data_IF_602117754788
#
_entry.id   IF_602117754788
#
_cell.length_a   1.000
_cell.length_b   1.000
_cell.length_c   1.000
_cell.angle_alpha   90.00
_cell.angle_beta   90.00
_cell.angle_gamma   90.00
#
_symmetry.space_group_name_H-M   'P 1'
#
loop_
_entity.id
_entity.type
_entity.pdbx_description
1 polymer ?
#
# COMPACT_ATOMS: atom_id res chain seq x y z
N UNK A 1 42.36 49.67 46.12
CA UNK A 1 41.96 48.85 44.53
C UNK A 1 41.36 47.12 45.07
N UNK A 2 40.03 46.91 45.17
CA UNK A 2 39.43 45.83 45.18
C UNK A 2 39.47 45.05 43.55
N UNK A 3 39.83 43.79 43.10
CA UNK A 3 39.52 43.79 41.84
C UNK A 3 37.91 43.28 41.93
N UNK A 4 37.10 43.35 41.55
CA UNK A 4 36.06 42.72 40.70
C UNK A 4 36.08 41.53 40.10
N UNK A 5 35.48 40.19 40.71
CA UNK A 5 35.56 39.14 40.31
C UNK A 5 34.24 38.58 39.46
N UNK A 6 34.34 38.78 38.05
CA UNK A 6 33.05 38.46 37.66
C UNK A 6 32.17 37.55 37.53
N UNK A 7 30.83 37.60 37.88
CA UNK A 7 30.21 35.95 37.72
C UNK A 7 30.00 35.28 36.29
N UNK A 8 30.34 34.49 36.38
CA UNK A 8 30.33 33.47 34.82
C UNK A 8 28.84 33.18 34.82
N UNK A 9 28.35 33.60 33.92
CA UNK A 9 26.82 33.30 33.45
C UNK A 9 27.10 31.39 33.32
N UNK A 10 26.36 30.78 33.89
CA UNK A 10 26.39 29.31 33.20
C UNK A 10 25.41 29.13 31.99
N UNK A 11 25.69 29.13 31.24
CA UNK A 11 24.68 28.54 30.18
C UNK A 11 23.80 27.81 30.46
N UNK A 12 22.60 28.42 29.94
CA UNK A 12 21.04 27.47 30.54
C UNK A 12 20.98 26.02 29.82
N UNK A 13 21.18 25.40 30.59
CA UNK A 13 21.06 23.66 30.25
C UNK A 13 19.95 23.74 28.76
N UNK A 14 20.47 23.18 28.03
CA UNK A 14 19.73 22.73 26.50
C UNK A 14 19.40 21.49 27.53
N UNK A 15 17.59 21.48 27.17
CA UNK A 15 17.14 20.58 27.25
C UNK A 15 16.98 19.38 26.55
N UNK A 16 18.46 18.52 26.69
CA UNK A 16 18.10 17.68 25.49
C UNK A 16 16.71 16.56 25.58
N UNK A 17 15.96 17.07 24.58
CA UNK A 17 15.08 16.19 24.19
C UNK A 17 15.39 14.42 24.21
N UNK A 18 15.40 13.74 25.08
CA UNK A 18 15.15 12.22 25.16
C UNK A 18 14.02 12.12 24.15
N UNK A 19 14.53 11.71 22.99
CA UNK A 19 14.02 11.26 22.24
C UNK A 19 14.39 9.08 22.37
N UNK A 20 13.57 8.90 23.06
CA UNK A 20 14.09 7.41 23.34
C UNK A 20 13.73 7.06 21.91
N UNK A 21 14.61 5.83 21.75
CA UNK A 21 14.22 5.05 20.45
C UNK A 21 12.64 4.48 20.59
N UNK A 22 11.60 5.15 19.98
CA UNK A 22 10.60 4.16 19.71
C UNK A 22 10.56 2.93 19.00
N UNK A 23 10.75 2.04 20.07
CA UNK A 23 11.93 0.21 19.63
C UNK A 23 10.58 -0.27 18.27
N UNK A 24 11.01 0.75 17.12
CA UNK A 24 10.18 -0.06 16.25
C UNK A 24 10.92 -1.20 15.55
N UNK A 25 10.76 -2.27 16.27
CA UNK A 25 10.88 -3.80 15.93
C UNK A 25 10.32 -4.06 14.66
N UNK A 26 9.95 -3.31 13.60
CA UNK A 26 9.09 -3.65 12.31
C UNK A 26 9.99 -2.75 11.47
N UNK A 27 10.15 -3.78 10.16
CA UNK A 27 11.07 -3.66 8.97
C UNK A 27 10.08 -3.40 8.17
N UNK A 28 10.71 -2.42 7.27
CA UNK A 28 9.93 -2.07 6.01
C UNK A 28 9.79 -2.86 5.23
N UNK A 29 10.81 -3.72 4.80
CA UNK A 29 11.37 -4.48 4.12
C UNK A 29 11.06 -3.87 2.62
N UNK A 30 11.80 -3.39 2.32
CA UNK A 30 11.74 -2.45 0.35
C UNK A 30 12.25 -3.39 -0.52
N UNK A 31 11.61 -3.61 -1.39
CA UNK A 31 12.04 -4.49 -2.57
C UNK A 31 11.10 -4.51 -3.73
N UNK A 32 11.88 -4.94 -5.05
CA UNK A 32 10.85 -5.09 -6.21
C UNK A 32 10.85 -3.48 -6.97
N UNK A 33 12.15 -3.10 -6.98
CA UNK A 33 11.89 -1.64 -7.42
C UNK A 33 11.94 -1.87 -8.77
N UNK A 34 10.99 -0.70 -9.74
CA UNK A 34 10.67 -0.63 -10.72
C UNK A 34 10.52 1.12 -10.89
N UNK A 35 11.37 1.82 -11.70
CA UNK A 35 11.05 2.98 -12.21
C UNK A 35 10.06 3.18 -13.24
N UNK A 36 8.80 4.27 -13.20
CA UNK A 36 8.16 4.58 -14.14
C UNK A 36 7.92 6.03 -14.28
N UNK A 37 8.72 6.75 -15.28
CA UNK A 37 8.81 8.28 -15.87
C UNK A 37 9.93 8.70 -14.31
N UNK A 38 9.37 9.64 -13.68
CA UNK A 38 10.37 10.52 -12.68
C UNK A 38 10.06 9.80 -11.23
N UNK A 39 9.32 9.02 -10.81
CA UNK A 39 8.84 7.85 -9.62
C UNK A 39 9.59 6.36 -9.92
N UNK A 40 9.52 6.11 -8.92
CA UNK A 40 10.45 4.75 -8.29
C UNK A 40 9.09 3.65 -7.48
N UNK A 41 8.53 2.92 -8.16
CA UNK A 41 7.85 1.35 -7.37
C UNK A 41 8.10 0.74 -6.57
N UNK A 42 8.04 0.71 -5.28
CA UNK A 42 8.29 -0.93 -4.78
C UNK A 42 7.37 -1.02 -3.66
N UNK A 43 7.40 -2.38 -3.60
CA UNK A 43 6.94 -3.37 -2.85
C UNK A 43 7.31 -2.74 -0.93
N UNK A 44 6.74 -2.57 0.05
CA UNK A 44 6.81 -2.24 1.36
C UNK A 44 5.70 -2.33 2.61
N UNK A 45 6.34 -3.06 3.47
CA UNK A 45 5.53 -2.94 4.67
C UNK A 45 5.44 -2.21 5.74
N UNK A 46 3.80 -2.00 6.04
CA UNK A 46 3.83 -0.67 7.25
C UNK A 46 2.46 -2.06 8.50
N UNK A 47 2.48 -1.39 9.17
CA UNK A 47 1.87 -2.34 10.65
C UNK A 47 0.32 -1.87 9.77
N UNK A 48 -0.34 -0.74 9.75
CA UNK A 48 -1.08 -0.54 9.15
C UNK A 48 -2.26 -1.63 7.88
N UNK A 49 -1.21 -1.48 6.90
CA UNK A 49 -1.71 -1.65 5.39
C UNK A 49 -1.41 -3.07 4.87
N UNK A 50 -0.25 -3.62 5.74
CA UNK A 50 0.57 -4.64 4.86
C UNK A 50 1.59 -4.89 4.47
N UNK A 51 1.78 -5.43 3.63
CA UNK A 51 2.55 -5.20 2.78
C UNK A 51 2.21 -4.93 0.94
N UNK A 52 2.70 -3.54 0.48
CA UNK A 52 1.56 -3.09 -0.14
C UNK A 52 2.71 -2.34 -1.13
N UNK A 53 1.86 -1.65 -2.13
CA UNK A 53 2.29 -0.79 -3.61
C UNK A 53 2.94 0.41 -2.97
N UNK A 54 3.86 0.95 -2.62
CA UNK A 54 5.04 2.80 -2.38
C UNK A 54 5.36 2.96 -3.84
N UNK A 55 5.45 4.46 -3.71
CA UNK A 55 6.14 5.02 -4.52
C UNK A 55 7.08 6.28 -4.18
N UNK A 56 7.94 6.38 -4.70
CA UNK A 56 9.20 7.70 -4.00
C UNK A 56 9.55 8.61 -5.30
N UNK A 57 9.41 9.64 -5.19
CA UNK A 57 10.34 10.71 -6.35
C UNK A 57 11.83 11.21 -5.41
N UNK A 58 12.12 10.07 -4.53
CA UNK A 58 13.61 9.94 -3.75
C UNK A 58 13.78 11.12 -2.80
N UNK A 59 12.48 11.79 -2.26
CA UNK A 59 12.27 12.49 -1.16
C UNK A 59 11.28 12.13 0.38
N UNK A 60 11.63 12.12 1.21
CA UNK A 60 10.81 11.76 2.18
C UNK A 60 9.17 11.72 1.90
N UNK A 61 9.27 13.51 1.52
CA UNK A 61 7.81 13.61 1.50
C UNK A 61 7.36 12.87 0.39
N UNK A 62 7.88 13.03 -0.61
CA UNK A 62 7.20 11.58 -2.02
C UNK A 62 7.37 10.16 -1.68
N UNK A 63 7.54 9.96 -0.66
CA UNK A 63 7.77 8.54 -0.29
C UNK A 63 5.94 7.83 0.53
N UNK A 64 5.44 7.70 -0.67
CA UNK A 64 3.64 7.64 -0.58
C UNK A 64 3.17 5.87 -0.53
N UNK A 65 2.22 5.48 0.13
CA UNK A 65 1.52 4.57 -0.18
C UNK A 65 0.64 4.82 -1.51
N UNK A 66 0.78 3.98 -2.71
CA UNK A 66 -0.05 4.16 -3.53
C UNK A 66 -1.68 3.88 -3.66
N UNK A 67 -1.69 2.62 -2.59
CA UNK A 67 -2.82 2.48 -2.82
C UNK A 67 -2.76 1.11 -1.36
N UNK A 68 -4.02 1.69 -0.57
CA UNK A 68 -3.65 0.06 0.22
C UNK A 68 -5.09 -0.95 -0.54
N UNK A 69 -4.46 -1.78 -1.43
CA UNK A 69 -5.31 -3.04 -1.78
C UNK A 69 -6.44 -3.83 -1.05
N UNK A 70 -5.69 -4.05 -0.20
CA UNK A 70 -6.46 -5.30 0.39
C UNK A 70 -6.74 -4.32 2.24
N UNK A 71 -7.79 -4.01 2.09
CA UNK A 71 -7.54 -2.87 3.89
C UNK A 71 -7.31 -3.56 4.87
N UNK A 72 -6.58 -3.09 5.53
CA UNK A 72 -6.03 -3.31 6.67
C UNK A 72 -4.66 -4.27 6.62
N UNK A 73 -4.68 -4.96 7.77
CA UNK A 73 -2.64 -5.10 7.59
C UNK A 73 -2.45 -6.53 6.92
N UNK A 74 -3.28 -6.94 6.06
CA UNK A 74 -3.30 -8.05 5.26
C UNK A 74 -2.38 -7.29 4.27
N UNK A 75 -1.66 -8.49 3.73
CA UNK A 75 -0.61 -7.91 2.44
C UNK A 75 -1.62 -8.19 1.05
N UNK A 76 -2.02 -7.09 0.53
CA UNK A 76 -2.63 -7.81 -0.83
C UNK A 76 -1.97 -8.32 -1.80
N UNK A 77 -0.49 -9.07 -1.40
CA UNK A 77 0.44 -9.78 -2.46
C UNK A 77 0.50 -9.04 -3.67
N UNK A 78 0.94 -7.93 -3.43
CA UNK A 78 1.48 -7.08 -4.91
C UNK A 78 2.64 -7.61 -5.43
N UNK A 79 2.88 -8.35 -6.60
CA UNK A 79 3.75 -9.07 -7.43
C UNK A 79 3.89 -8.69 -8.86
N UNK A 80 5.66 -8.83 -9.42
CA UNK A 80 5.25 -8.44 -10.92
C UNK A 80 5.35 -7.25 -11.42
N UNK A 81 6.03 -6.10 -10.59
CA UNK A 81 6.31 -5.00 -11.18
C UNK A 81 6.70 -4.74 -12.36
N UNK A 82 5.93 -4.14 -13.17
CA UNK A 82 6.25 -3.87 -14.55
C UNK A 82 5.96 -2.79 -15.39
N UNK A 83 6.65 -1.95 -15.35
CA UNK A 83 6.66 -0.53 -16.14
C UNK A 83 6.17 -0.91 -17.66
N UNK A 84 5.37 0.25 -18.59
CA UNK A 84 4.61 -0.09 -19.83
C UNK A 84 4.56 1.51 -20.02
N UNK A 85 5.17 2.40 -20.69
CA UNK A 85 5.29 3.41 -20.94
C UNK A 85 4.94 4.52 -19.56
N UNK A 86 3.94 5.17 -19.54
CA UNK A 86 3.74 5.77 -18.22
C UNK A 86 2.47 5.26 -16.75
N UNK A 87 2.42 3.67 -17.51
CA UNK A 87 1.87 3.38 -16.39
C UNK A 87 2.58 1.63 -15.98
N UNK A 88 2.08 1.33 -14.71
CA UNK A 88 2.85 0.44 -14.02
C UNK A 88 1.76 -0.61 -13.63
N UNK A 89 1.80 -1.96 -13.79
CA UNK A 89 1.34 -2.92 -14.28
C UNK A 89 1.73 -4.50 -12.94
N UNK A 90 0.70 -4.90 -12.55
CA UNK A 90 1.44 -6.06 -12.13
C UNK A 90 0.15 -6.97 -11.33
N UNK A 91 0.43 -7.51 -10.14
CA UNK A 91 -0.80 -8.47 -9.70
C UNK A 91 -1.19 -8.46 -8.69
N UNK A 92 -1.87 -8.26 -7.91
CA UNK A 92 -2.60 -8.21 -6.65
C UNK A 92 -4.17 -8.54 -6.13
N UNK A 93 -4.20 -9.02 -5.26
CA UNK A 93 -5.53 -9.79 -4.71
C UNK A 93 -6.52 -8.81 -4.01
N UNK A 94 -7.80 -8.25 -3.74
CA UNK A 94 -8.14 -7.34 -3.06
C UNK A 94 -9.00 -7.87 -2.10
N UNK A 95 -9.21 -9.18 -1.75
CA UNK A 95 -9.61 -10.18 -0.91
C UNK A 95 -11.11 -10.46 -1.48
N UNK A 96 -11.91 -10.39 -2.69
CA UNK A 96 -13.07 -10.35 -3.38
C UNK A 96 -12.95 -11.32 -4.68
N UNK A 97 -11.95 -10.64 -5.38
CA UNK A 97 -11.56 -11.31 -6.64
C UNK A 97 -10.23 -12.66 -6.66
N UNK A 98 -9.65 -12.17 -5.76
CA UNK A 98 -8.40 -13.36 -6.11
C UNK A 98 -7.37 -12.44 -6.55
N UNK A 99 -6.21 -13.03 -6.98
CA UNK A 99 -5.13 -12.65 -7.55
C UNK A 99 -5.34 -12.07 -8.71
N UNK A 100 -5.50 -10.90 -9.58
CA UNK A 100 -5.82 -10.31 -10.79
C UNK A 100 -4.67 -9.60 -10.99
N UNK A 101 -5.19 -8.77 -12.03
CA UNK A 101 -4.26 -7.92 -13.22
C UNK A 101 -4.26 -6.54 -12.50
N UNK A 102 -3.58 -5.79 -12.15
CA UNK A 102 -3.56 -4.25 -11.89
C UNK A 102 -3.47 -3.43 -12.96
N UNK A 103 -3.49 -2.72 -12.84
CA UNK A 103 -2.39 -1.12 -13.35
C UNK A 103 -3.09 -0.02 -12.25
N UNK A 104 -1.67 1.28 -12.32
CA UNK A 104 -1.69 2.03 -11.56
C UNK A 104 -0.72 3.36 -12.38
N UNK A 105 -1.64 4.50 -12.26
CA UNK A 105 -0.85 6.41 -12.57
C UNK A 105 -0.23 6.25 -11.71
N UNK A 106 -0.03 6.10 -10.70
CA UNK A 106 1.09 6.33 -9.37
C UNK A 106 0.01 7.01 -8.36
N UNK A 107 -1.50 7.21 -8.82
CA UNK A 107 -2.73 8.03 -7.75
C UNK A 107 -3.34 6.42 -7.44
N UNK A 108 -4.25 6.63 -6.06
CA UNK A 108 -5.14 5.93 -5.77
C UNK A 108 -5.98 5.61 -6.73
N UNK A 109 -6.45 6.66 -6.88
CA UNK A 109 -7.78 6.54 -8.49
C UNK A 109 -7.48 6.35 -9.14
N UNK A 110 -6.36 6.35 -9.75
CA UNK A 110 -5.88 5.10 -11.21
C UNK A 110 -5.42 3.94 -11.03
N UNK A 111 -4.87 3.71 -9.44
CA UNK A 111 -4.76 1.91 -9.39
C UNK A 111 -6.44 1.47 -9.48
N UNK A 112 -5.93 0.95 -10.38
CA UNK A 112 -7.36 0.08 -10.39
C UNK A 112 -6.92 -1.71 -11.25
N UNK A 113 -8.60 -2.26 -11.03
CA UNK A 113 -8.38 -3.36 -12.03
C UNK A 113 -8.19 -3.54 -13.10
N UNK A 114 -7.86 -4.35 -13.86
CA UNK A 114 -6.93 -4.29 -15.20
C UNK A 114 -8.50 -4.74 -16.49
N UNK A 115 -8.42 -6.40 -15.80
CA UNK A 115 -9.31 -7.34 -15.81
C UNK A 115 -9.87 -7.89 -14.53
N UNK A 116 -10.84 -8.36 -14.33
CA UNK A 116 -11.42 -9.67 -14.07
C UNK A 116 -11.13 -10.83 -14.30
N UNK A 117 -10.07 -12.08 -14.61
CA UNK A 117 -9.31 -12.78 -15.62
C UNK A 117 -10.47 -13.80 -14.90
N UNK A 118 -10.27 -14.47 -13.42
CA UNK A 118 -11.36 -15.32 -12.81
C UNK A 118 -12.20 -14.59 -12.39
N UNK A 119 -13.25 -14.15 -12.36
CA UNK A 119 -14.49 -14.27 -11.75
C UNK A 119 -14.41 -15.63 -11.29
N UNK A 120 -14.47 -15.46 -9.46
CA UNK A 120 -14.93 -16.42 -8.67
C UNK A 120 -16.43 -17.10 -9.10
N UNK A 121 -17.34 -16.49 -9.35
CA UNK A 121 -18.64 -16.62 -10.17
C UNK A 121 -18.41 -17.39 -11.58
N UNK A 122 -17.75 -18.45 -11.79
CA UNK A 122 -18.18 -19.52 -12.75
C UNK A 122 -18.21 -20.87 -11.99
N UNK A 123 -19.23 -20.64 -10.63
CA UNK A 123 -19.63 -21.58 -10.25
C UNK A 123 -20.95 -21.69 -10.94
N UNK A 124 -21.65 -22.15 -11.90
CA UNK A 124 -22.56 -22.80 -11.96
C UNK A 124 -23.88 -21.65 -11.71
N UNK A 125 -24.24 -21.65 -12.93
CA UNK A 125 -25.96 -21.61 -12.80
C UNK A 125 -26.97 -22.92 -12.83
N UNK A 126 -26.46 -23.66 -11.56
CA UNK A 126 -26.89 -24.67 -11.91
C UNK A 126 -28.80 -24.72 -11.18
N UNK A 127 -29.35 -24.46 -12.38
CA UNK A 127 -30.75 -24.35 -12.01
C UNK A 127 -31.41 -23.49 -11.47
N UNK A 128 -31.66 -22.52 -11.85
CA UNK A 128 -32.93 -21.58 -12.12
C UNK A 128 -34.00 -22.84 -12.97
N UNK A 129 -34.68 -23.77 -12.23
CA UNK A 129 -35.75 -24.31 -12.78
C UNK A 129 -37.06 -23.51 -12.67
N UNK A 130 -36.99 -22.48 -13.99
CA UNK A 130 -38.23 -21.85 -14.03
C UNK A 130 -39.46 -23.15 -13.88
N UNK A 131 -40.28 -22.42 -12.93
CA UNK A 131 -41.51 -24.01 -12.51
C UNK A 131 -42.10 -24.51 -13.99
N UNK A 132 -41.98 -25.49 -14.46
CA UNK A 132 -42.83 -26.65 -15.23
C UNK A 132 -44.02 -26.33 -14.51
N UNK A 133 -45.35 -25.23 -15.06
CA UNK A 133 -46.40 -25.51 -14.68
C UNK A 133 -47.01 -27.05 -15.05
N UNK A 134 -47.75 -27.15 -13.46
CA UNK A 134 -48.86 -28.21 -13.92
C UNK A 134 -50.42 -27.29 -14.04
N UNK A 135 -50.44 -28.03 -15.66
CA UNK A 135 -51.95 -27.19 -15.79
C UNK A 135 -53.05 -28.19 -14.83
N UNK A 136 -54.10 -27.76 -14.83
CA UNK A 136 -55.23 -28.48 -14.69
C UNK A 136 -55.83 -29.64 -14.61
N UNK A 137 -55.96 -30.21 -13.36
CA UNK A 137 -57.23 -31.21 -13.60
C UNK A 137 -58.50 -30.68 -13.14
N UNK A 138 -59.30 -30.58 -13.28
CA UNK A 138 -60.91 -30.62 -13.24
C UNK A 138 -61.49 -31.02 -11.96
#
# INVERSE_FOLDING_TARGET
MPASAGAQEQPAAAQQLSLSPESGTLSSNPHDFVQVGDMVYFIATATETGSELWKTDGTAEGTVLVRDILPGPQSSGVWYLTAVADTLYFVADDGRRGRELWRSDGTETGTVLVADIEPRQRRFQSGRVDSIGRGAVL
#
